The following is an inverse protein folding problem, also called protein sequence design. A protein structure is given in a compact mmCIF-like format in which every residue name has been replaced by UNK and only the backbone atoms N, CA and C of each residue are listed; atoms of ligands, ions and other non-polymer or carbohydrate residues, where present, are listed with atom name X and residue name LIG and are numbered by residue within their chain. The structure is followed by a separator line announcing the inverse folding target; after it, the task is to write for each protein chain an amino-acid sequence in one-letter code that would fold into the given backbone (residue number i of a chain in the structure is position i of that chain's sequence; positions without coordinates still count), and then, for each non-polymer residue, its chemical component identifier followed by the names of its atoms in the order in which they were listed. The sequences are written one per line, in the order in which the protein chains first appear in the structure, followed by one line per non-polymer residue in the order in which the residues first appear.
data_IF_381629535365
#
_entry.id   IF_381629535365
#
_cell.length_a   1.000
_cell.length_b   1.000
_cell.length_c   1.000
_cell.angle_alpha   90.00
_cell.angle_beta   90.00
_cell.angle_gamma   90.00
#
_symmetry.space_group_name_H-M   'P 1'
#
loop_
_entity.id
_entity.type
_entity.pdbx_description
1 polymer ?
#
# COMPACT_ATOMS: atom_id res chain seq x y z
N UNK A 1 -15.13 -2.85 -16.61
CA UNK A 1 -14.06 -3.56 -17.33
C UNK A 1 -14.54 -4.16 -18.50
N UNK A 2 -15.16 -5.35 -18.23
CA UNK A 2 -15.63 -5.69 -19.41
C UNK A 2 -17.31 -5.15 -20.01
N UNK A 3 -16.81 -4.76 -21.45
CA UNK A 3 -17.76 -4.62 -22.14
C UNK A 3 -18.85 -5.23 -23.39
N UNK A 4 -18.39 -5.99 -23.75
CA UNK A 4 -19.14 -6.89 -24.43
C UNK A 4 -18.34 -8.58 -24.24
N UNK A 5 -19.25 -9.45 -24.05
CA UNK A 5 -19.11 -10.59 -23.86
C UNK A 5 -19.87 -11.84 -24.53
N UNK A 6 -19.33 -12.96 -24.51
CA UNK A 6 -19.92 -13.80 -25.32
C UNK A 6 -21.16 -14.76 -24.43
N UNK A 7 -22.11 -14.78 -25.52
CA UNK A 7 -23.30 -14.92 -25.07
C UNK A 7 -23.93 -16.41 -24.79
N UNK A 8 -22.62 -17.06 -25.75
CA UNK A 8 -22.83 -18.59 -26.17
C UNK A 8 -21.81 -19.65 -25.97
N UNK A 9 -20.70 -19.05 -25.07
CA UNK A 9 -19.77 -19.64 -24.40
C UNK A 9 -19.58 -20.12 -23.06
N UNK A 10 -20.56 -20.70 -22.16
CA UNK A 10 -20.38 -20.71 -20.84
C UNK A 10 -19.22 -21.41 -19.90
N UNK A 11 -18.29 -22.06 -20.93
CA UNK A 11 -17.35 -22.35 -20.78
C UNK A 11 -16.04 -21.41 -20.25
N UNK A 12 -16.50 -20.05 -20.75
CA UNK A 12 -15.74 -19.38 -21.17
C UNK A 12 -16.28 -17.60 -20.17
N UNK A 13 -17.58 -17.78 -19.98
CA UNK A 13 -18.59 -16.41 -19.99
C UNK A 13 -19.69 -17.24 -19.10
N UNK A 14 -19.97 -16.53 -18.01
CA UNK A 14 -21.12 -16.97 -17.37
C UNK A 14 -21.30 -15.49 -16.93
N UNK A 15 -22.88 -14.98 -17.30
CA UNK A 15 -23.79 -14.04 -16.49
C UNK A 15 -25.31 -14.16 -16.13
N UNK A 16 -25.51 -13.39 -15.41
CA UNK A 16 -26.92 -13.68 -15.29
C UNK A 16 -27.80 -13.49 -16.03
N UNK A 17 -29.09 -14.56 -16.48
CA UNK A 17 -30.20 -14.49 -17.79
C UNK A 17 -30.88 -13.64 -18.15
N UNK A 18 -31.23 -12.39 -17.25
CA UNK A 18 -31.69 -11.53 -16.86
C UNK A 18 -31.06 -9.76 -16.80
N UNK A 19 -29.72 -9.93 -17.22
CA UNK A 19 -28.82 -8.88 -16.86
C UNK A 19 -29.50 -7.80 -17.66
N UNK A 20 -29.56 -8.28 -19.04
CA UNK A 20 -30.29 -6.90 -19.95
C UNK A 20 -31.60 -6.71 -19.39
N UNK A 21 -32.53 -7.10 -19.01
CA UNK A 21 -34.21 -7.19 -18.05
C UNK A 21 -34.01 -6.29 -16.95
N UNK A 22 -32.49 -6.15 -16.63
CA UNK A 22 -32.32 -5.53 -15.24
C UNK A 22 -31.92 -4.30 -15.85
N UNK A 23 -31.39 -4.20 -16.56
CA UNK A 23 -30.81 -2.56 -17.46
C UNK A 23 -32.45 -2.01 -18.07
N UNK A 24 -33.00 -2.57 -18.85
CA UNK A 24 -34.20 -1.69 -19.21
C UNK A 24 -35.16 -1.54 -17.88
N UNK A 25 -35.22 -2.32 -17.05
CA UNK A 25 -36.27 -2.36 -16.04
C UNK A 25 -35.65 -0.78 -15.30
N UNK A 26 -34.25 -0.47 -15.47
CA UNK A 26 -34.38 0.51 -14.30
C UNK A 26 -33.63 1.48 -15.44
N UNK A 27 -34.26 1.55 -16.76
CA UNK A 27 -33.82 2.93 -17.90
C UNK A 27 -32.49 2.87 -17.94
N UNK A 28 -31.63 2.07 -17.82
CA UNK A 28 -29.88 2.30 -17.94
C UNK A 28 -29.77 2.17 -19.51
N UNK A 29 -30.66 1.37 -20.23
CA UNK A 29 -31.00 1.07 -21.64
C UNK A 29 -32.34 1.40 -22.56
N UNK A 30 -32.26 1.47 -23.76
CA UNK A 30 -33.37 1.22 -24.31
C UNK A 30 -34.41 -0.13 -24.34
N UNK A 31 -35.65 -0.42 -24.55
CA UNK A 31 -35.84 -1.99 -24.38
C UNK A 31 -35.39 -2.50 -25.75
N UNK A 32 -35.20 -1.82 -26.83
CA UNK A 32 -34.66 -2.54 -27.98
C UNK A 32 -33.23 -2.73 -28.22
N UNK A 33 -32.73 -2.88 -27.08
CA UNK A 33 -31.21 -2.22 -27.05
C UNK A 33 -30.59 -4.11 -28.01
N UNK A 34 -29.79 -3.82 -28.73
CA UNK A 34 -29.12 -5.01 -29.41
C UNK A 34 -28.27 -5.74 -28.37
N UNK A 35 -28.70 -7.18 -27.97
CA UNK A 35 -27.73 -7.67 -27.22
C UNK A 35 -25.97 -7.92 -27.83
N UNK A 36 -25.68 -7.72 -28.81
CA UNK A 36 -24.49 -7.79 -29.61
C UNK A 36 -23.49 -6.75 -29.26
N UNK A 37 -24.56 -5.43 -29.02
CA UNK A 37 -23.68 -3.78 -28.82
C UNK A 37 -23.71 -3.92 -27.53
N UNK A 38 -24.55 -4.76 -26.58
CA UNK A 38 -24.33 -4.28 -25.21
C UNK A 38 -23.49 -4.31 -24.21
N UNK A 39 -22.95 -3.23 -23.55
CA UNK A 39 -22.09 -3.22 -22.87
C UNK A 39 -22.33 -3.28 -21.67
N UNK A 40 -21.28 -4.01 -20.51
CA UNK A 40 -21.84 -4.09 -19.21
C UNK A 40 -21.68 -2.77 -18.79
N UNK A 41 -19.68 -2.54 -18.35
CA UNK A 41 -19.26 -1.63 -18.39
C UNK A 41 -19.88 -0.22 -18.25
N UNK A 42 -20.62 -0.06 -19.55
CA UNK A 42 -20.88 1.09 -20.05
C UNK A 42 -22.42 1.37 -19.49
N UNK A 43 -22.90 0.27 -19.11
CA UNK A 43 -24.52 0.81 -18.95
C UNK A 43 -24.45 0.48 -17.05
N UNK A 44 -23.73 -0.10 -16.69
CA UNK A 44 -23.92 -0.83 -15.34
C UNK A 44 -22.72 0.45 -14.70
N UNK A 45 -21.66 1.00 -15.19
CA UNK A 45 -20.85 1.66 -14.03
C UNK A 45 -19.86 2.71 -15.48
N UNK A 46 -20.56 3.69 -16.02
CA UNK A 46 -20.61 4.67 -17.19
C UNK A 46 -19.24 5.04 -16.59
N UNK A 47 -17.96 5.16 -17.14
CA UNK A 47 -16.36 5.62 -16.92
C UNK A 47 -16.67 6.94 -17.05
N UNK A 48 -16.18 7.94 -15.86
CA UNK A 48 -16.02 9.23 -15.71
C UNK A 48 -14.36 9.73 -15.37
N UNK A 49 -14.38 11.04 -15.61
CA UNK A 49 -12.82 11.44 -15.24
C UNK A 49 -12.18 10.79 -14.29
N UNK A 50 -13.00 10.78 -13.11
CA UNK A 50 -12.90 10.40 -11.45
C UNK A 50 -13.00 8.56 -11.29
N UNK A 51 -13.71 7.92 -12.11
CA UNK A 51 -13.59 6.61 -12.37
C UNK A 51 -12.57 5.95 -12.95
N UNK A 52 -11.89 6.62 -14.07
CA UNK A 52 -10.85 5.88 -14.72
C UNK A 52 -9.52 6.68 -14.06
N UNK A 53 -9.74 7.87 -13.41
CA UNK A 53 -7.90 8.32 -13.03
C UNK A 53 -8.10 7.36 -11.51
N UNK A 54 -9.48 7.31 -10.82
CA UNK A 54 -8.55 6.37 -9.41
C UNK A 54 -8.96 4.88 -9.52
N UNK A 55 -9.05 4.41 -10.80
CA UNK A 55 -9.18 2.74 -11.10
C UNK A 55 -9.01 2.39 -12.58
N UNK A 56 -8.89 3.34 -13.66
CA UNK A 56 -7.73 2.84 -14.76
C UNK A 56 -6.67 3.35 -14.93
N UNK A 57 -6.11 4.22 -13.96
CA UNK A 57 -4.67 4.50 -13.81
C UNK A 57 -4.01 3.20 -12.92
N UNK A 58 -4.20 2.56 -12.15
CA UNK A 58 -3.72 1.41 -11.31
C UNK A 58 -3.76 0.16 -12.47
N UNK A 59 -4.37 -0.04 -13.16
CA UNK A 59 -4.57 -1.18 -14.20
C UNK A 59 -3.24 -0.86 -15.46
N UNK A 60 -3.27 0.54 -15.77
CA UNK A 60 -2.54 1.12 -16.67
C UNK A 60 -1.28 1.00 -15.89
N UNK A 61 -0.63 1.09 -14.71
CA UNK A 61 0.30 0.99 -14.25
C UNK A 61 0.92 -0.28 -14.50
N UNK A 62 -0.31 -1.11 -13.85
CA UNK A 62 0.04 -3.02 -13.98
C UNK A 62 0.59 -3.55 -15.76
N UNK A 63 -0.35 -2.55 -16.55
CA UNK A 63 -0.36 -3.80 -17.75
C UNK A 63 0.95 -2.88 -18.47
N UNK A 64 1.54 -1.50 -18.19
CA UNK A 64 2.95 -0.71 -18.13
C UNK A 64 3.88 -1.83 -17.84
N UNK A 65 4.04 -2.05 -16.85
CA UNK A 65 4.78 -2.71 -16.39
C UNK A 65 5.32 -4.34 -17.22
N UNK A 66 4.16 -4.86 -17.46
CA UNK A 66 3.91 -6.21 -17.58
C UNK A 66 4.14 -6.14 -19.57
N UNK A 67 3.96 -5.31 -20.21
CA UNK A 67 3.76 -5.34 -21.29
C UNK A 67 4.45 -4.34 -22.39
N UNK A 68 5.41 -2.80 -21.81
CA UNK A 68 5.53 -2.10 -22.36
C UNK A 68 7.46 -2.21 -22.26
N UNK A 69 7.78 -2.86 -23.13
CA UNK A 69 9.35 -2.57 -22.98
C UNK A 69 9.93 -1.43 -23.48
N UNK A 70 9.01 -0.84 -24.46
CA UNK A 70 9.10 0.54 -24.91
C UNK A 70 8.35 1.84 -24.76
N UNK A 71 7.60 1.96 -23.79
CA UNK A 71 6.66 2.79 -23.08
C UNK A 71 5.50 2.68 -24.06
N UNK A 72 5.29 2.44 -25.31
CA UNK A 72 4.43 2.26 -26.23
C UNK A 72 3.11 2.11 -25.55
N UNK A 73 2.51 1.54 -24.88
CA UNK A 73 1.45 0.94 -23.83
C UNK A 73 0.96 2.32 -23.20
N UNK A 74 2.23 2.81 -22.49
CA UNK A 74 2.32 3.33 -21.18
C UNK A 74 1.46 5.01 -22.16
N UNK A 75 2.29 5.40 -23.26
CA UNK A 75 1.83 6.42 -24.25
C UNK A 75 0.66 6.14 -24.71
N UNK A 76 0.68 5.23 -25.38
CA UNK A 76 -0.93 4.91 -26.19
C UNK A 76 -2.18 5.21 -25.21
N UNK A 77 -2.06 4.52 -23.82
CA UNK A 77 -3.12 4.41 -22.66
C UNK A 77 -3.03 5.52 -21.46
N UNK A 78 -2.32 6.53 -21.78
CA UNK A 78 -2.31 7.50 -20.66
C UNK A 78 -3.00 8.71 -20.37
N UNK A 79 -3.92 9.04 -21.72
CA UNK A 79 -5.15 10.30 -21.97
C UNK A 79 -6.07 9.23 -20.98
N UNK A 80 -6.35 7.98 -21.50
CA UNK A 80 -7.56 7.04 -20.78
C UNK A 80 -7.56 6.79 -19.47
N UNK A 81 -6.18 6.54 -19.23
CA UNK A 81 -5.70 6.45 -17.23
C UNK A 81 -5.87 7.79 -16.98
N UNK A 82 -5.50 8.90 -17.53
CA UNK A 82 -5.49 9.96 -16.37
C UNK A 82 -6.88 10.65 -16.68
N UNK A 83 -8.13 10.06 -17.37
CA UNK A 83 -9.24 10.40 -17.29
C UNK A 83 -9.80 11.43 -18.17
N UNK A 84 -8.77 11.61 -18.83
CA UNK A 84 -8.91 12.81 -20.21
C UNK A 84 -8.96 12.18 -21.86
N UNK A 85 -9.00 11.15 -21.96
CA UNK A 85 -9.72 10.72 -23.03
C UNK A 85 -10.26 9.82 -22.71
N UNK A 86 -11.69 9.13 -22.54
CA UNK A 86 -12.66 8.22 -22.23
C UNK A 86 -12.02 6.82 -23.12
N UNK A 87 -12.44 7.32 -24.68
CA UNK A 87 -12.92 6.67 -25.59
C UNK A 87 -11.40 5.57 -26.23
N UNK A 88 -10.53 5.92 -25.51
CA UNK A 88 -9.66 4.69 -25.88
C UNK A 88 -9.24 3.16 -24.92
N UNK A 89 -10.29 2.49 -25.21
CA UNK A 89 -10.01 1.95 -23.29
C UNK A 89 -9.00 0.72 -23.83
N UNK A 90 -8.37 0.41 -22.42
CA UNK A 90 -7.13 -0.53 -22.79
C UNK A 90 -8.09 -1.69 -22.84
N UNK A 91 -7.53 -2.60 -23.36
CA UNK A 91 -8.00 -3.98 -23.23
C UNK A 91 -8.04 -4.40 -22.33
N UNK A 92 -8.88 -5.77 -22.50
CA UNK A 92 -9.78 -6.03 -20.69
C UNK A 92 -8.39 -7.55 -20.39
N UNK A 93 -7.83 -7.75 -21.18
CA UNK A 93 -6.57 -8.90 -21.59
C UNK A 93 -5.24 -8.21 -22.09
N UNK A 94 -3.82 -8.84 -21.33
CA UNK A 94 -3.05 -8.28 -21.84
C UNK A 94 -2.20 -9.81 -21.83
N UNK A 95 -0.92 -9.94 -23.12
CA UNK A 95 0.07 -10.67 -23.02
C UNK A 95 1.52 -10.32 -22.61
N UNK A 96 1.90 -10.91 -21.54
CA UNK A 96 3.16 -10.45 -21.05
C UNK A 96 4.07 -10.45 -21.80
N UNK A 97 5.32 -9.84 -21.48
CA UNK A 97 6.38 -10.21 -22.65
C UNK A 97 7.47 -10.96 -22.33
N UNK A 98 6.99 -11.50 -21.01
CA UNK A 98 8.04 -12.61 -20.30
C UNK A 98 6.91 -13.42 -19.11
N UNK A 99 7.21 -14.92 -18.63
CA UNK A 99 6.47 -15.16 -17.67
C UNK A 99 6.36 -14.04 -16.40
N UNK A 100 5.36 -13.91 -15.68
CA UNK A 100 5.69 -13.25 -14.54
C UNK A 100 5.39 -14.62 -13.42
N UNK A 101 6.25 -13.63 -12.43
CA UNK A 101 6.83 -14.66 -11.21
C UNK A 101 5.82 -13.91 -10.21
N UNK A 102 6.20 -14.51 -8.70
CA UNK A 102 5.80 -14.46 -7.65
C UNK A 102 6.30 -12.65 -7.43
N UNK A 103 7.63 -12.57 -7.55
CA UNK A 103 7.89 -11.60 -7.51
C UNK A 103 7.64 -10.13 -8.38
N UNK A 104 7.32 -10.52 -9.44
CA UNK A 104 6.58 -9.39 -9.95
C UNK A 104 5.11 -8.98 -10.02
N UNK A 105 4.13 -9.84 -9.53
CA UNK A 105 2.85 -10.05 -9.06
C UNK A 105 2.97 -8.93 -7.63
N UNK A 106 3.99 -9.35 -6.88
CA UNK A 106 4.46 -8.58 -5.14
C UNK A 106 4.54 -7.01 -5.59
N UNK A 107 5.75 -6.77 -6.36
CA UNK A 107 5.94 -5.82 -6.97
C UNK A 107 5.11 -4.63 -7.21
N UNK A 108 4.19 -5.22 -8.85
CA UNK A 108 3.10 -4.54 -9.19
C UNK A 108 1.87 -4.02 -7.97
N UNK A 109 2.00 -4.55 -6.79
CA UNK A 109 1.30 -4.48 -5.92
C UNK A 109 1.98 -3.17 -5.55
N UNK A 110 2.64 -2.33 -5.56
CA UNK A 110 3.39 -1.28 -4.69
C UNK A 110 3.75 -0.55 -5.30
N UNK A 111 3.56 -0.19 -6.86
CA UNK A 111 3.49 1.09 -7.54
C UNK A 111 2.75 2.24 -6.67
N UNK A 112 3.31 3.44 -7.18
CA UNK A 112 2.61 5.03 -6.66
C UNK A 112 2.79 5.87 -8.26
N UNK A 113 3.05 4.95 -9.08
CA UNK A 113 3.25 5.64 -10.51
C UNK A 113 4.54 6.60 -10.62
N UNK A 114 5.43 5.80 -9.95
CA UNK A 114 6.89 6.64 -9.90
C UNK A 114 7.61 6.79 -11.44
N UNK A 115 8.12 7.96 -12.03
CA UNK A 115 8.47 7.99 -12.81
C UNK A 115 7.26 8.85 -13.66
N UNK A 116 6.39 8.63 -13.69
CA UNK A 116 5.19 9.13 -14.62
C UNK A 116 4.57 10.27 -14.73
N UNK A 117 3.75 10.93 -15.16
CA UNK A 117 2.93 12.22 -14.92
C UNK A 117 1.67 11.85 -13.69
N UNK A 118 1.94 10.44 -13.23
CA UNK A 118 1.00 10.33 -12.12
C UNK A 118 1.16 10.43 -10.93
N UNK A 119 2.26 10.46 -11.10
CA UNK A 119 3.62 10.10 -9.61
C UNK A 119 3.32 11.22 -8.46
N UNK A 120 2.75 10.77 -7.71
CA UNK A 120 2.31 12.05 -6.21
C UNK A 120 3.51 12.54 -6.06
N UNK A 121 4.57 12.20 -5.74
CA UNK A 121 5.98 12.35 -4.89
C UNK A 121 6.48 14.03 -5.19
N UNK A 122 6.32 14.44 -6.53
CA UNK A 122 6.89 15.68 -6.77
C UNK A 122 6.59 16.63 -6.67
N UNK A 123 5.37 17.01 -6.33
CA UNK A 123 4.54 18.19 -5.87
C UNK A 123 4.38 18.61 -3.77
N UNK A 124 4.68 20.09 -3.94
CA UNK A 124 3.83 20.25 -2.71
C UNK A 124 3.60 19.35 -1.95
N UNK A 125 2.59 18.40 -1.74
CA UNK A 125 1.39 17.90 -0.96
C UNK A 125 2.77 16.77 -0.56
N UNK A 126 3.50 16.29 -1.30
CA UNK A 126 4.67 15.10 -1.04
C UNK A 126 5.43 15.58 0.33
N UNK A 127 5.34 17.06 0.87
CA UNK A 127 6.18 16.96 1.92
C UNK A 127 7.65 16.85 1.57
N UNK A 128 8.65 17.22 2.64
CA UNK A 128 9.91 17.09 2.85
C UNK A 128 10.34 15.97 1.91
N UNK A 129 9.90 14.82 2.63
CA UNK A 129 10.59 13.73 2.03
C UNK A 129 9.35 13.38 0.79
N UNK A 130 9.33 13.49 0.24
CA UNK A 130 8.53 13.37 -1.25
C UNK A 130 7.35 12.14 -1.14
N UNK A 131 6.56 11.97 0.05
CA UNK A 131 5.74 10.59 0.04
C UNK A 131 4.52 10.82 -1.04
N UNK A 132 3.96 9.51 -1.37
CA UNK A 132 3.48 9.23 -2.50
C UNK A 132 1.72 9.41 -1.67
N UNK A 133 1.69 9.19 -0.76
CA UNK A 133 0.39 8.93 0.16
C UNK A 133 0.28 10.94 0.54
N UNK A 134 -0.97 10.76 0.37
CA UNK A 134 -2.48 11.97 0.50
C UNK A 134 -2.79 11.73 1.55
N UNK A 135 -3.49 12.42 2.39
CA UNK A 135 -4.38 12.90 3.07
C UNK A 135 -5.84 12.76 2.36
N UNK A 136 -6.48 12.24 2.87
CA UNK A 136 -7.51 11.93 2.37
C UNK A 136 -8.85 13.28 3.10
N UNK A 137 -10.23 13.29 2.14
CA UNK A 137 -10.86 12.97 1.17
C UNK A 137 -9.41 13.20 -0.59
N UNK A 138 -10.08 11.84 -1.45
CA UNK A 138 -9.48 11.69 -2.40
C UNK A 138 -9.63 12.95 -3.27
N UNK A 139 -10.97 13.83 -3.26
CA UNK A 139 -11.57 14.69 -3.75
C UNK A 139 -11.53 15.57 -2.79
N UNK A 140 -10.76 17.16 -2.93
CA UNK A 140 -10.99 18.29 -2.33
C UNK A 140 -11.33 19.37 -3.43
N UNK A 141 -12.15 20.62 -2.54
CA UNK A 141 -12.56 21.73 -3.19
C UNK A 141 -11.73 23.01 -2.68
N UNK A 142 -11.25 23.89 -3.60
CA UNK A 142 -10.53 25.11 -3.22
C UNK A 142 -11.38 25.99 -4.72
N UNK A 143 -11.63 27.21 -4.14
CA UNK A 143 -12.30 28.29 -5.11
C UNK A 143 -13.31 27.99 -5.77
N UNK A 144 -14.24 26.83 -5.17
CA UNK A 144 -15.21 26.51 -5.71
C UNK A 144 -15.22 25.66 -7.42
N UNK A 145 -13.39 25.24 -7.45
CA UNK A 145 -13.18 24.16 -7.96
C UNK A 145 -13.07 22.63 -7.24
N UNK A 146 -12.92 21.28 -7.68
CA UNK A 146 -12.94 20.32 -7.57
C UNK A 146 -11.60 19.63 -8.28
N UNK A 147 -10.99 19.25 -6.34
CA UNK A 147 -9.40 18.69 -7.39
C UNK A 147 -9.33 17.52 -6.61
N UNK A 148 -8.23 16.57 -7.49
CA UNK A 148 -7.99 15.34 -6.65
C UNK A 148 -6.78 15.36 -6.27
N UNK A 149 -6.12 13.85 -5.10
CA UNK A 149 -5.14 13.52 -5.27
C UNK A 149 -4.85 11.63 -5.92
N UNK A 150 -4.29 11.41 -6.32
CA UNK A 150 -3.95 10.57 -7.06
C UNK A 150 -3.91 9.25 -5.87
N UNK A 151 -4.77 8.17 -6.34
CA UNK A 151 -4.83 6.79 -6.10
C UNK A 151 -3.82 5.72 -6.54
N UNK A 152 -3.09 5.78 -5.78
CA UNK A 152 -1.88 4.73 -5.74
C UNK A 152 -2.48 3.31 -5.66
N UNK A 153 -1.31 2.23 -6.15
CA UNK A 153 -1.15 0.92 -5.94
C UNK A 153 -1.29 0.61 -4.32
N UNK A 154 -0.33 0.72 -4.01
CA UNK A 154 0.12 0.77 -2.67
C UNK A 154 -0.40 1.90 -1.48
N UNK A 155 -0.95 1.49 -1.30
CA UNK A 155 -2.18 2.64 -0.10
C UNK A 155 -1.89 2.75 1.67
N UNK A 156 -2.25 3.47 2.34
CA UNK A 156 -2.28 3.41 3.80
C UNK A 156 -3.90 3.12 4.52
N UNK A 157 -4.49 2.27 3.29
CA UNK A 157 -6.04 1.93 3.66
C UNK A 157 -6.30 0.54 3.39
N UNK A 158 -4.98 0.08 2.93
CA UNK A 158 -5.41 -1.70 2.77
C UNK A 158 -5.43 -2.33 4.14
N UNK A 159 -5.83 -3.09 4.26
CA UNK A 159 -6.01 -3.83 5.77
C UNK A 159 -5.38 -4.48 5.95
N UNK A 160 -5.35 -5.31 4.14
CA UNK A 160 -4.36 -6.62 4.10
C UNK A 160 -4.08 -6.91 2.57
N UNK A 161 -3.47 -7.53 2.31
CA UNK A 161 -3.03 -8.01 0.90
C UNK A 161 -2.06 -8.77 1.12
N UNK A 162 -2.71 -10.17 -0.37
CA UNK A 162 -2.57 -11.43 -0.73
C UNK A 162 -2.21 -11.86 -2.26
N UNK A 163 -1.49 -12.67 -2.45
CA UNK A 163 -1.50 -13.66 -3.42
C UNK A 163 -1.60 -14.71 -3.17
N UNK A 164 -2.64 -14.96 -4.42
CA UNK A 164 -2.76 -16.77 -3.97
C UNK A 164 -2.18 -17.48 -5.06
N UNK A 165 -1.46 -18.22 -4.43
CA UNK A 165 -0.62 -19.53 -5.68
C UNK A 165 -0.75 -20.68 -5.65
N UNK A 166 -1.77 -20.74 -6.93
CA UNK A 166 -2.18 -22.45 -7.11
C UNK A 166 -1.02 -22.89 -7.95
N UNK A 167 -0.48 -24.14 -7.39
CA UNK A 167 0.94 -25.01 -7.98
C UNK A 167 -0.02 -26.10 -8.54
N UNK A 168 -0.31 -26.68 -9.79
CA UNK A 168 -1.13 -27.48 -10.00
C UNK A 168 0.02 -28.76 -10.46
N UNK A 169 1.28 -29.04 -10.60
CA UNK A 169 2.22 -30.07 -10.24
C UNK A 169 2.01 -30.42 -8.56
N UNK A 170 1.26 -30.07 -7.77
CA UNK A 170 1.24 -30.33 -6.26
C UNK A 170 0.24 -31.23 -6.00
N UNK A 171 0.32 -32.10 -5.20
CA UNK A 171 -1.11 -32.51 -4.41
C UNK A 171 -1.78 -31.60 -4.12
N UNK A 172 -3.16 -31.75 -4.21
CA UNK A 172 -4.72 -30.81 -3.92
C UNK A 172 -4.03 -30.12 -2.67
N UNK A 173 -3.56 -30.79 -1.49
CA UNK A 173 -3.43 -30.49 -0.12
C UNK A 173 -2.11 -28.96 -0.25
N UNK A 174 -1.28 -29.69 -0.68
CA UNK A 174 0.08 -28.78 -0.98
C UNK A 174 0.30 -27.98 -2.32
N UNK A 175 -1.18 -28.00 -2.62
CA UNK A 175 -0.93 -27.11 -4.20
C UNK A 175 -1.04 -25.66 -3.58
N UNK A 176 -1.83 -24.96 -2.88
CA UNK A 176 -2.37 -23.82 -2.78
C UNK A 176 -1.35 -22.88 -1.93
N UNK A 177 -0.91 -22.03 -1.88
CA UNK A 177 0.36 -20.97 -1.40
C UNK A 177 -0.88 -19.28 -1.66
N UNK A 178 -1.25 -19.04 -0.17
CA UNK A 178 -1.70 -17.70 -0.01
C UNK A 178 -0.20 -16.97 0.64
N UNK A 179 0.04 -16.21 0.06
CA UNK A 179 1.00 -15.21 0.46
C UNK A 179 0.99 -13.74 0.96
N UNK A 180 0.75 -14.10 2.48
CA UNK A 180 -0.23 -12.98 2.99
C UNK A 180 0.38 -12.14 4.19
N UNK A 181 -0.25 -10.92 3.96
CA UNK A 181 0.30 -9.46 4.35
C UNK A 181 -0.81 -8.92 4.86
N UNK A 182 -0.57 -7.84 6.08
CA UNK A 182 -1.76 -7.16 6.89
C UNK A 182 -0.79 -4.96 6.37
N UNK A 183 -1.90 -4.65 6.43
CA UNK A 183 -1.72 -3.03 6.15
C UNK A 183 -1.06 -2.67 4.28
N UNK A 184 -0.63 -1.94 3.97
CA UNK A 184 0.07 -1.15 2.93
C UNK A 184 0.52 -2.38 2.22
N UNK A 185 0.51 -2.42 0.91
CA UNK A 185 1.46 -3.58 0.07
C UNK A 185 2.39 -2.97 -0.07
N UNK A 186 2.83 -1.73 -0.03
CA UNK A 186 3.93 -1.71 -0.74
C UNK A 186 4.97 -1.10 0.59
N UNK A 187 4.86 -1.11 2.01
CA UNK A 187 5.80 -1.52 2.98
C UNK A 187 5.27 -2.55 3.84
N UNK A 188 4.22 -3.59 3.57
CA UNK A 188 4.12 -4.49 4.31
C UNK A 188 5.01 -6.28 3.70
N UNK A 189 5.56 -6.47 4.36
CA UNK A 189 5.87 -8.07 4.16
C UNK A 189 4.75 -9.20 3.48
N UNK A 190 4.90 -10.24 3.13
CA UNK A 190 3.91 -11.26 2.92
C UNK A 190 5.06 -12.45 3.60
N UNK A 191 3.88 -13.61 4.60
CA UNK A 191 4.63 -14.90 4.31
C UNK A 191 4.15 -15.78 3.76
N UNK A 192 4.47 -16.94 3.69
CA UNK A 192 3.75 -18.06 2.94
C UNK A 192 2.67 -18.67 3.21
N UNK A 193 1.18 -19.13 3.24
CA UNK A 193 0.37 -19.72 4.19
C UNK A 193 -0.02 -21.12 3.34
N UNK A 194 -0.22 -22.45 3.51
CA UNK A 194 -0.47 -23.08 2.78
C UNK A 194 -2.13 -23.40 2.78
N UNK A 195 -2.47 -23.97 2.02
CA UNK A 195 -4.43 -23.32 2.17
C UNK A 195 -4.76 -24.98 2.63
N UNK A 196 -3.99 -26.26 2.79
CA UNK A 196 -4.22 -26.91 4.02
C UNK A 196 -4.21 -26.89 5.16
N UNK A 197 -3.41 -25.40 5.68
CA UNK A 197 -2.90 -25.41 7.23
C UNK A 197 -4.72 -25.05 7.98
N UNK A 198 -3.79 -25.52 9.14
CA UNK A 198 -4.80 -26.23 10.03
C UNK A 198 -4.77 -24.85 11.34
N UNK A 199 -3.83 -24.09 11.80
CA UNK A 199 -3.70 -23.13 12.77
C UNK A 199 -3.24 -21.78 11.94
N UNK A 200 -2.94 -21.03 12.21
CA UNK A 200 -2.43 -19.52 11.57
C UNK A 200 -1.80 -18.83 13.16
N UNK A 201 -0.41 -18.28 12.79
CA UNK A 201 0.62 -17.71 13.59
C UNK A 201 -0.68 -16.54 14.43
N UNK A 202 -0.90 -16.45 15.60
CA UNK A 202 -1.38 -15.96 17.03
C UNK A 202 -1.19 -14.08 16.13
N UNK A 203 -0.70 -13.96 15.89
CA UNK A 203 -0.10 -12.80 15.62
C UNK A 203 -1.12 -12.40 14.33
N UNK A 204 -1.22 -12.63 13.65
CA UNK A 204 -2.10 -13.17 12.66
C UNK A 204 -3.38 -13.25 12.83
N UNK A 205 -3.93 -13.95 14.12
CA UNK A 205 -5.42 -14.39 14.36
C UNK A 205 -6.27 -13.11 15.32
N UNK A 206 -7.06 -12.94 14.88
CA UNK A 206 -7.85 -12.30 15.86
C UNK A 206 -9.60 -12.99 16.15
N UNK A 207 -10.49 -12.63 16.97
CA UNK A 207 -11.56 -13.03 17.15
C UNK A 207 -13.05 -11.91 16.85
N UNK A 208 -13.33 -12.77 15.33
CA UNK A 208 -14.16 -12.33 15.10
C UNK A 208 -13.61 -10.75 13.78
N UNK A 209 -14.79 -10.67 13.04
CA UNK A 209 -14.78 -9.35 11.85
C UNK A 209 -15.83 -8.91 12.74
N UNK A 210 -16.09 -7.22 11.84
CA UNK A 210 -17.28 -6.54 12.30
C UNK A 210 -18.75 -7.93 11.28
N UNK A 211 -17.91 -8.51 10.61
CA UNK A 211 -19.03 -9.68 9.54
C UNK A 211 -19.46 -10.22 10.55
N UNK A 212 -19.27 -10.58 11.73
CA UNK A 212 -19.32 -11.64 13.10
C UNK A 212 -19.75 -11.59 13.71
N UNK A 213 -20.11 -10.07 13.88
CA UNK A 213 -20.70 -8.65 15.20
C UNK A 213 -19.59 -8.80 16.39
N UNK A 214 -18.71 -9.39 15.79
CA UNK A 214 -17.45 -9.00 16.96
C UNK A 214 -16.93 -7.66 16.84
N UNK A 215 -16.57 -6.53 17.55
CA UNK A 215 -15.77 -5.25 17.77
C UNK A 215 -14.87 -5.62 17.76
N UNK A 216 -13.85 -5.29 16.52
CA UNK A 216 -12.88 -5.42 16.36
C UNK A 216 -12.08 -4.11 17.60
N UNK A 217 -10.47 -4.29 18.22
CA UNK A 217 -10.52 -3.45 19.28
C UNK A 217 -9.92 -2.15 18.77
N UNK A 218 -9.80 -1.79 17.38
CA UNK A 218 -8.73 -0.63 16.64
C UNK A 218 -8.64 0.61 17.40
N UNK A 219 -8.96 0.60 18.48
CA UNK A 219 -8.06 1.89 19.55
C UNK A 219 -7.27 1.11 20.41
N UNK A 220 -6.99 0.21 20.33
CA UNK A 220 -6.06 -0.34 21.19
C UNK A 220 -5.12 -0.89 20.62
N UNK A 221 -3.75 -0.21 20.88
CA UNK A 221 -2.63 -0.64 20.38
C UNK A 221 -2.34 -1.42 20.61
N UNK A 222 -1.74 -3.19 20.46
CA UNK A 222 -1.37 -4.23 20.63
C UNK A 222 0.05 -5.12 19.86
N UNK A 223 1.21 -4.94 20.32
CA UNK A 223 2.33 -5.06 20.10
C UNK A 223 2.55 -6.28 19.39
N UNK A 224 1.40 -7.24 20.22
CA UNK A 224 1.08 -8.89 20.32
C UNK A 224 0.79 -9.34 18.32
N UNK A 225 -0.35 -8.20 18.09
CA UNK A 225 -0.79 -8.50 16.64
C UNK A 225 -0.39 -7.56 15.31
N UNK A 226 0.17 -8.82 14.57
CA UNK A 226 1.20 -8.09 13.10
C UNK A 226 0.74 -7.14 12.49
N UNK A 227 -0.86 -6.43 12.25
CA UNK A 227 -1.32 -5.25 11.95
C UNK A 227 -0.95 -4.25 12.41
N UNK A 228 -0.87 -4.08 14.03
CA UNK A 228 0.10 -2.89 14.34
C UNK A 228 1.62 -3.13 14.04
N UNK A 229 1.89 -3.62 14.39
CA UNK A 229 3.58 -3.93 14.16
C UNK A 229 3.84 -3.50 12.78
N UNK A 230 3.20 -3.86 11.44
CA UNK A 230 3.24 -3.59 10.13
C UNK A 230 3.06 -2.02 10.12
N UNK A 231 1.58 -1.37 10.69
CA UNK A 231 1.26 -0.27 11.01
C UNK A 231 2.65 0.71 11.30
N UNK A 232 2.69 0.13 11.90
CA UNK A 232 4.45 1.27 12.83
C UNK A 232 5.19 1.72 11.70
N UNK A 233 5.70 0.32 11.06
CA UNK A 233 6.82 0.64 10.28
C UNK A 233 6.06 1.77 8.72
N UNK A 234 4.77 1.54 8.34
CA UNK A 234 4.22 2.00 7.41
C UNK A 234 4.08 3.28 7.64
N UNK A 235 3.79 3.21 9.03
CA UNK A 235 3.45 5.17 9.43
C UNK A 235 4.74 5.76 9.24
N UNK A 236 5.42 4.93 9.97
CA UNK A 236 7.16 5.75 10.11
C UNK A 236 7.57 6.29 7.86
N UNK A 237 7.39 5.16 7.92
CA UNK A 237 7.90 5.51 6.32
C UNK A 237 6.92 6.62 5.37
N UNK A 238 5.82 6.62 5.78
CA UNK A 238 4.75 7.59 5.33
C UNK A 238 5.26 9.14 5.41
N UNK A 239 5.61 9.49 6.65
CA UNK A 239 6.41 10.17 7.20
C UNK A 239 7.99 10.74 6.32
N UNK A 240 8.55 10.17 6.11
CA UNK A 240 9.97 9.95 5.79
C UNK A 240 10.29 8.79 4.60
N UNK A 241 9.49 9.20 3.74
CA UNK A 241 9.47 8.35 2.35
C UNK A 241 10.77 8.16 2.11
N UNK A 242 11.75 9.27 1.45
CA UNK A 242 12.38 9.33 0.74
C UNK A 242 13.78 8.59 1.43
N UNK A 243 13.66 8.68 2.82
CA UNK A 243 14.89 8.11 3.72
C UNK A 243 14.59 6.47 3.66
N UNK A 244 12.98 6.27 4.46
CA UNK A 244 12.87 4.97 5.16
C UNK A 244 12.32 4.09 3.84
N UNK A 245 11.81 4.59 2.83
CA UNK A 245 10.99 3.45 2.31
C UNK A 245 11.87 2.50 1.09
N UNK A 246 13.30 3.28 0.86
CA UNK A 246 13.93 2.33 -0.07
C UNK A 246 14.42 1.16 0.87
N UNK A 247 14.68 1.59 2.25
CA UNK A 247 15.63 0.56 3.33
C UNK A 247 13.70 -0.78 3.35
N UNK A 248 12.80 0.10 3.35
CA UNK A 248 11.77 -1.04 3.91
C UNK A 248 11.67 -2.13 2.92
N UNK A 249 11.62 -1.40 1.45
CA UNK A 249 11.77 -2.25 -0.12
C UNK A 249 12.80 -3.19 0.04
N UNK A 250 13.92 -3.06 0.58
CA UNK A 250 15.13 -3.86 0.53
C UNK A 250 14.91 -4.73 1.40
N UNK A 251 14.35 -4.46 2.81
CA UNK A 251 14.14 -5.61 3.59
C UNK A 251 12.93 -6.30 3.38
N UNK A 252 11.64 -5.40 2.76
CA UNK A 252 10.66 -6.97 2.16
C UNK A 252 11.30 -8.04 1.12
N UNK A 253 11.98 -7.05 0.27
CA UNK A 253 12.59 -8.25 -0.61
C UNK A 253 13.52 -9.52 -0.17
N UNK A 254 13.94 -9.18 0.93
CA UNK A 254 15.15 -9.73 1.05
C UNK A 254 14.32 -11.04 2.37
N UNK A 255 13.38 -10.58 2.96
CA UNK A 255 12.34 -11.46 3.61
C UNK A 255 11.66 -12.31 3.05
N UNK A 256 11.18 -11.75 2.11
CA UNK A 256 10.32 -12.30 0.93
C UNK A 256 11.15 -13.69 0.01
N UNK A 257 12.13 -12.68 -0.40
CA UNK A 257 13.21 -14.17 -0.75
C UNK A 257 13.68 -15.42 -0.39
N UNK A 258 13.61 -15.39 1.12
CA UNK A 258 13.93 -16.35 1.94
C UNK A 258 13.04 -17.56 2.32
N UNK A 259 11.64 -16.08 2.03
CA UNK A 259 10.43 -17.37 2.63
C UNK A 259 10.73 -18.19 1.26
N UNK A 260 10.42 -17.41 -0.05
CA UNK A 260 10.43 -18.38 -1.47
C UNK A 260 11.85 -19.55 -1.37
N UNK A 261 12.66 -19.22 -0.68
CA UNK A 261 13.51 -20.62 -0.77
C UNK A 261 13.19 -21.73 0.12
N UNK A 262 12.45 -21.11 1.44
CA UNK A 262 11.83 -21.66 2.76
C UNK A 262 11.08 -22.75 2.34
N UNK A 263 10.08 -21.96 1.44
CA UNK A 263 8.78 -22.75 0.97
C UNK A 263 9.00 -23.99 -0.41
N UNK A 264 10.44 -24.13 -1.01
CA UNK A 264 10.68 -25.12 -2.03
C UNK A 264 12.05 -26.55 -1.11
N UNK A 265 11.97 -26.19 0.00
CA UNK A 265 12.33 -26.73 1.28
C UNK A 265 11.26 -27.27 1.71
N UNK A 266 10.68 -26.89 2.02
CA UNK A 266 9.14 -27.17 2.85
C UNK A 266 8.70 -28.34 2.11
N UNK A 267 8.41 -27.71 0.39
CA UNK A 267 7.65 -28.27 -0.72
C UNK A 267 7.95 -29.79 -0.37
N UNK A 268 9.44 -29.79 -0.52
CA UNK A 268 9.94 -31.01 -0.73
C UNK A 268 9.73 -32.25 0.30
N UNK A 269 10.10 -31.23 1.50
CA UNK A 269 9.48 -32.61 2.65
C UNK A 269 8.60 -32.99 3.02
N UNK A 270 7.60 -31.83 2.57
CA UNK A 270 6.18 -32.23 2.74
C UNK A 270 5.64 -33.23 1.89
N UNK A 271 6.50 -33.08 0.75
CA UNK A 271 5.91 -34.33 -0.10
C UNK A 271 6.55 -35.66 -0.07
N UNK A 272 7.35 -35.59 0.66
CA UNK A 272 7.94 -37.07 1.17
C UNK A 272 7.36 -37.48 2.16
N UNK A 273 6.69 -36.85 2.99
CA UNK A 273 5.77 -37.22 3.91
C UNK A 273 4.39 -37.27 3.74
N UNK A 274 3.64 -36.82 2.86
CA UNK A 274 2.57 -37.02 1.80
C UNK A 274 2.73 -38.67 1.31
N UNK A 275 3.58 -38.75 0.34
CA UNK A 275 3.74 -40.15 -0.11
C UNK A 275 4.45 -41.36 0.88
N UNK A 276 4.86 -40.80 1.96
CA UNK A 276 5.40 -42.24 2.61
C UNK A 276 5.13 -42.22 4.18
N UNK A 277 4.36 -41.12 4.23
CA UNK A 277 3.20 -41.54 5.88
C UNK A 277 2.40 -41.17 5.80
N UNK A 278 1.47 -39.98 5.46
CA UNK A 278 0.16 -39.62 5.34
C UNK A 278 0.42 -38.37 4.63
N UNK A 279 -1.08 -38.48 4.04
CA UNK A 279 -1.70 -36.32 3.77
C UNK A 279 -1.63 -36.13 5.16
N UNK A 280 -2.17 -36.60 6.11
CA UNK A 280 -2.64 -35.54 7.68
C UNK A 280 -0.90 -35.13 8.18
N UNK A 281 0.25 -36.18 7.97
CA UNK A 281 1.14 -35.57 8.48
C UNK A 281 2.37 -34.50 7.15
N UNK A 282 1.82 -35.13 6.40
CA UNK A 282 2.43 -33.55 5.61
C UNK A 282 1.46 -32.17 5.95
N UNK A 283 -0.16 -31.81 6.25
CA UNK A 283 -0.37 -31.32 6.11
C UNK A 283 -0.33 -30.65 7.62
N UNK A 284 0.40 -31.38 8.98
CA UNK A 284 0.47 -30.92 10.07
C UNK A 284 1.85 -30.21 10.10
N UNK A 285 3.09 -30.48 9.15
CA UNK A 285 4.44 -29.92 8.88
C UNK A 285 4.24 -28.89 8.22
N UNK A 286 3.15 -28.59 7.32
CA UNK A 286 3.24 -27.05 6.51
C UNK A 286 2.18 -26.10 7.33
N UNK A 287 1.64 -26.63 8.12
CA UNK A 287 0.45 -26.08 9.26
C UNK A 287 1.70 -25.09 10.19
N UNK A 288 2.43 -26.04 10.20
CA UNK A 288 3.56 -25.69 11.69
C UNK A 288 4.47 -24.68 10.82
N UNK A 289 5.19 -25.14 9.68
CA UNK A 289 5.97 -23.82 8.78
C UNK A 289 5.15 -22.39 8.85
N UNK A 290 3.72 -22.96 8.43
CA UNK A 290 3.15 -21.61 8.49
C UNK A 290 2.89 -20.30 9.74
N UNK A 291 3.04 -21.19 10.75
CA UNK A 291 2.72 -20.42 12.00
C UNK A 291 4.41 -20.08 12.25
N UNK A 292 5.25 -21.00 11.91
CA UNK A 292 6.72 -20.29 12.44
C UNK A 292 7.15 -19.32 11.76
N UNK A 293 6.14 -19.26 10.81
CA UNK A 293 6.82 -18.37 9.20
C UNK A 293 6.10 -17.02 10.02
N UNK A 294 4.90 -16.79 9.82
CA UNK A 294 4.41 -15.67 10.79
C UNK A 294 5.04 -15.23 11.88
N UNK A 295 4.91 -16.20 13.07
CA UNK A 295 5.95 -15.82 14.59
C UNK A 295 7.21 -15.11 14.33
N UNK A 296 8.03 -15.24 13.23
CA UNK A 296 9.29 -15.39 12.88
C UNK A 296 9.33 -13.83 12.03
N UNK A 297 8.34 -13.37 11.26
CA UNK A 297 8.13 -12.51 10.33
C UNK A 297 7.82 -10.94 11.33
N UNK A 298 6.47 -11.38 12.13
CA UNK A 298 6.31 -10.97 13.63
C UNK A 298 6.97 -10.01 14.18
N UNK A 299 8.44 -10.86 14.83
CA UNK A 299 9.45 -10.63 15.77
C UNK A 299 10.21 -9.87 14.92
N UNK A 300 10.74 -9.93 13.75
CA UNK A 300 11.35 -9.57 12.76
C UNK A 300 11.27 -8.23 12.44
N UNK A 301 9.68 -8.04 12.27
CA UNK A 301 9.15 -6.93 11.89
C UNK A 301 9.00 -5.34 12.98
N UNK A 302 8.80 -5.78 13.74
CA UNK A 302 8.74 -5.00 15.33
C UNK A 302 10.20 -4.75 15.50
N UNK A 303 11.71 -5.88 15.31
CA UNK A 303 12.87 -5.53 15.55
C UNK A 303 13.70 -4.50 14.62
N UNK A 304 12.40 -4.39 13.71
CA UNK A 304 13.24 -3.47 12.40
C UNK A 304 12.49 -2.32 12.91
N UNK A 305 10.98 -2.37 13.48
CA UNK A 305 10.85 -1.02 13.53
C UNK A 305 12.00 0.05 14.67
N UNK A 306 12.26 -0.71 15.64
CA UNK A 306 12.89 -0.02 16.28
C UNK A 306 14.44 0.37 15.90
N UNK A 307 14.84 -0.89 14.71
CA UNK A 307 16.45 0.02 14.02
C UNK A 307 15.95 1.42 13.12
N UNK A 308 14.72 1.42 12.44
CA UNK A 308 14.38 2.29 11.71
C UNK A 308 13.89 3.66 12.61
N UNK A 309 13.50 3.64 13.67
CA UNK A 309 13.28 4.44 14.67
C UNK A 309 14.39 5.00 15.18
N UNK A 310 15.45 4.09 15.30
CA UNK A 310 16.90 4.86 15.98
C UNK A 310 17.67 5.28 14.59
N UNK A 311 17.60 4.71 13.81
CA UNK A 311 18.40 5.58 12.77
C UNK A 311 18.03 6.86 12.01
N UNK A 312 16.70 7.06 12.35
CA UNK A 312 15.92 7.98 11.86
C UNK A 312 15.09 9.23 12.75
N UNK A 313 15.55 9.02 14.23
CA UNK A 313 15.17 9.98 15.39
C UNK A 313 15.75 11.22 15.31
N UNK A 314 15.05 12.49 15.26
CA UNK A 314 15.27 13.51 15.54
C UNK A 314 15.82 14.25 14.39
N UNK A 315 15.12 14.29 13.08
CA UNK A 315 15.93 14.54 11.77
C UNK A 315 16.70 13.70 11.89
N UNK A 316 17.57 12.72 12.55
CA UNK A 316 19.09 12.19 12.02
C UNK A 316 19.22 11.73 11.15
N UNK A 317 19.99 11.02 10.46
CA UNK A 317 20.20 9.98 9.42
C UNK A 317 21.54 9.36 10.66
N UNK A 318 21.44 7.95 11.13
CA UNK A 318 22.41 7.70 11.93
C UNK A 318 23.34 6.10 11.29
N UNK A 319 23.87 6.10 11.04
CA UNK A 319 24.99 5.19 10.38
C UNK A 319 26.00 4.67 10.91
N UNK A 320 26.51 3.25 11.45
CA UNK A 320 27.42 3.03 11.55
C UNK A 320 28.77 3.78 11.00
N UNK A 321 29.94 3.63 11.94
CA UNK A 321 31.17 4.69 11.71
C UNK A 321 31.89 3.95 13.08
N UNK A 322 32.94 2.92 12.84
CA UNK A 322 33.60 2.23 13.36
C UNK A 322 35.14 2.86 14.15
N UNK A 323 35.02 3.95 13.27
CA UNK A 323 36.19 5.48 13.50
C UNK A 323 35.94 5.92 15.13
N UNK A 324 34.74 6.26 15.74
CA UNK A 324 34.31 6.77 16.60
C UNK A 324 33.71 5.86 17.79
N UNK A 325 34.61 5.48 18.75
CA UNK A 325 34.65 4.29 19.78
C UNK A 325 33.38 4.60 21.17
N UNK A 326 33.16 5.77 20.66
CA UNK A 326 32.05 6.03 21.80
C UNK A 326 30.41 5.26 21.67
N UNK A 327 30.35 5.80 20.37
CA UNK A 327 28.90 5.16 19.70
C UNK A 327 28.91 4.28 18.55
N UNK A 328 30.22 4.11 18.15
CA UNK A 328 30.37 3.23 16.63
C UNK A 328 29.31 3.65 15.69
N UNK A 329 29.18 5.02 15.75
CA UNK A 329 28.03 5.44 15.13
C UNK A 329 28.48 7.47 14.51
N UNK A 330 27.72 7.77 13.45
CA UNK A 330 27.45 8.92 12.86
C UNK A 330 26.44 9.25 12.31
N UNK A 331 26.19 10.96 13.03
CA UNK A 331 24.58 11.17 12.99
C UNK A 331 24.70 12.22 11.70
N UNK A 332 24.24 12.28 10.96
CA UNK A 332 23.48 13.12 9.41
C UNK A 332 22.46 13.89 9.61
N UNK A 333 22.43 15.43 10.20
CA UNK A 333 21.85 16.54 9.40
C UNK A 333 21.57 16.59 7.93
N UNK A 334 20.59 15.99 6.98
CA UNK A 334 21.16 15.78 5.82
C UNK A 334 19.95 17.13 5.11
N UNK A 335 19.08 17.74 6.40
CA UNK A 335 18.63 18.65 5.87
C UNK A 335 17.33 18.64 4.74
N UNK A 336 17.12 20.36 4.22
CA UNK A 336 16.23 20.33 3.52
C UNK A 336 16.62 19.74 1.53
N UNK A 337 16.08 19.33 0.64
CA UNK A 337 16.06 19.07 -0.88
C UNK A 337 16.47 20.79 -1.19
N UNK A 338 16.89 20.69 -2.61
CA UNK A 338 17.12 21.94 -2.95
C UNK A 338 15.64 22.75 -3.37
N UNK A 339 14.94 21.92 -3.88
CA UNK A 339 13.11 22.17 -4.08
C UNK A 339 12.36 22.63 -2.98
N UNK A 340 12.73 22.44 -1.81
CA UNK A 340 12.48 22.97 -0.29
C UNK A 340 13.30 24.28 -0.54
N UNK A 341 14.47 23.97 -0.57
CA UNK A 341 14.70 24.91 0.44
C UNK A 341 14.40 26.62 -0.99
N UNK A 342 14.21 26.36 -2.15
CA UNK A 342 13.60 27.52 -3.36
C UNK A 342 12.25 27.54 -2.84
N UNK A 343 11.28 26.96 -2.43
CA UNK A 343 10.12 26.97 -2.26
C UNK A 343 10.10 27.71 -0.97
N UNK A 344 10.88 27.38 -0.02
CA UNK A 344 10.64 28.33 1.51
C UNK A 344 11.46 30.21 1.08
N UNK A 345 12.23 29.81 0.56
CA UNK A 345 12.49 31.30 0.40
C UNK A 345 11.62 32.21 -1.12
N UNK A 346 11.02 31.38 -1.61
CA UNK A 346 10.26 32.29 -2.56
C UNK A 346 9.12 32.42 -1.84
N UNK A 347 8.75 31.60 -0.66
CA UNK A 347 7.55 31.87 -0.19
C UNK A 347 7.47 32.61 1.31
N UNK A 348 8.76 32.94 1.72
CA UNK A 348 8.80 33.48 2.93
C UNK A 348 9.91 34.85 2.59
N UNK A 349 10.24 34.93 1.46
CA UNK A 349 11.30 35.98 1.26
C UNK A 349 12.10 36.08 2.06
N UNK A 350 12.64 36.96 2.57
CA UNK A 350 13.82 37.37 3.58
C UNK A 350 13.53 36.79 5.16
N UNK A 351 12.52 36.26 5.11
CA UNK A 351 12.32 35.95 6.41
C UNK A 351 13.63 34.59 7.45
N UNK A 352 13.97 34.04 6.49
CA UNK A 352 14.99 33.00 7.02
C UNK A 352 16.62 33.72 6.64
N UNK A 353 16.59 34.62 5.99
CA UNK A 353 17.83 35.07 5.63
C UNK A 353 18.58 35.49 6.63
N UNK A 354 20.00 34.96 6.54
CA UNK A 354 21.07 35.42 7.59
C UNK A 354 21.41 36.98 7.41
N UNK A 355 21.50 37.74 7.67
CA UNK A 355 22.24 38.92 8.17
C UNK A 355 23.71 39.00 7.69
N UNK A 356 24.56 39.51 6.93
CA UNK A 356 25.98 39.47 6.77
C UNK A 356 26.60 39.84 7.99
N UNK A 357 27.26 39.25 9.04
CA UNK A 357 27.67 39.54 10.09
C UNK A 357 28.80 41.24 9.34
N UNK A 358 28.76 42.12 8.49
CA UNK A 358 29.55 42.99 8.65
C UNK A 358 28.57 44.21 8.37
N UNK A 359 27.17 44.27 8.54
CA UNK A 359 26.12 45.39 8.65
C UNK A 359 25.59 45.38 9.93
N UNK A 360 25.68 46.36 10.58
CA UNK A 360 24.50 46.51 11.57
C UNK A 360 23.38 47.22 11.05
N UNK A 361 22.61 46.45 10.81
CA UNK A 361 21.32 46.65 10.44
C UNK A 361 20.34 47.10 11.30
N UNK A 362 19.84 48.30 11.30
CA UNK A 362 18.35 48.85 12.02
C UNK A 362 17.71 47.47 12.50
N UNK A 363 17.15 47.44 13.54
CA UNK A 363 15.99 47.02 13.87
C UNK A 363 14.60 47.65 13.35
N UNK A 364 14.20 48.02 12.14
CA UNK A 364 12.77 49.02 11.90
C UNK A 364 11.90 47.80 11.22
N UNK A 365 10.92 46.87 11.32
CA UNK A 365 10.14 46.42 11.05
C UNK A 365 10.38 45.18 11.50
N UNK A 366 9.21 44.53 12.94
CA UNK A 366 8.24 43.90 12.81
C UNK A 366 7.64 44.06 13.59
N UNK A 367 5.57 44.40 13.61
CA UNK A 367 5.05 44.89 14.65
C UNK A 367 4.87 43.67 15.63
N UNK A 368 4.20 44.46 16.75
CA UNK A 368 4.08 43.77 17.92
C UNK A 368 2.96 42.76 18.01
N UNK A 369 3.03 41.50 17.60
CA UNK A 369 3.00 40.28 18.23
C UNK A 369 3.67 39.80 19.64
N UNK A 370 2.96 40.05 20.68
CA UNK A 370 3.55 39.92 21.93
C UNK A 370 3.64 38.17 21.73
N UNK A 371 4.77 37.62 22.28
CA UNK A 371 4.74 36.18 22.25
C UNK A 371 3.90 35.66 23.31
N UNK A 372 2.26 34.79 23.13
CA UNK A 372 1.75 34.93 23.76
C UNK A 372 2.19 33.55 24.22
N UNK A 373 1.89 33.26 25.80
CA UNK A 373 2.10 31.54 25.94
C UNK A 373 0.69 31.19 25.85
N UNK A 374 1.39 30.12 25.16
CA UNK A 374 -0.22 29.22 24.80
C UNK A 374 -0.55 27.99 26.10
N UNK A 375 -1.19 29.01 26.48
CA UNK A 375 -1.84 28.25 27.70
C UNK A 375 -3.07 28.85 28.54
N UNK A 376 -4.06 28.99 27.47
CA UNK A 376 -5.52 28.64 28.04
C UNK A 376 -6.44 27.67 28.36
N UNK A 377 -5.90 26.98 29.19
CA UNK A 377 -6.76 25.89 30.39
C UNK A 377 -7.61 25.44 28.92
N UNK A 378 -7.61 24.46 28.39
CA UNK A 378 -8.87 23.40 27.79
C UNK A 378 -8.02 22.22 28.74
N UNK A 379 -8.63 21.37 29.47
CA UNK A 379 -8.64 20.20 30.71
C UNK A 379 -8.17 19.39 29.45
N UNK A 380 -6.99 18.43 29.61
CA UNK A 380 -6.63 17.46 29.12
C UNK A 380 -7.74 16.33 28.60
N UNK A 381 -7.03 16.07 27.15
CA UNK A 381 -9.02 15.42 26.51
C UNK A 381 -8.79 13.70 27.52
N UNK A 382 -7.08 13.59 27.97
CA UNK A 382 -7.18 12.07 28.86
C UNK A 382 -8.06 12.13 30.67
N UNK A 383 -8.63 13.72 31.00
CA UNK A 383 -9.26 13.37 31.99
C UNK A 383 -11.09 12.88 32.58
N UNK A 384 -11.44 12.84 30.92
CA UNK A 384 -12.72 12.41 30.21
C UNK A 384 -13.41 10.87 31.23
N UNK A 385 -12.73 9.93 31.02
CA UNK A 385 -13.13 8.55 30.52
C UNK A 385 -12.31 7.63 31.26
N UNK A 386 -12.48 7.41 32.74
CA UNK A 386 -11.79 6.18 33.27
C UNK A 386 -13.46 6.08 34.40
N UNK A 387 -14.23 5.36 33.93
CA UNK A 387 -14.95 4.51 35.26
C UNK A 387 -14.30 3.98 35.97
N UNK A 388 -14.35 4.40 37.08
CA UNK A 388 -13.72 3.95 38.72
C UNK A 388 -14.88 3.08 39.03
N UNK A 389 -14.85 1.94 38.30
CA UNK A 389 -15.31 0.72 39.37
C UNK A 389 -15.30 1.27 40.71
N UNK A 390 -16.13 1.03 41.30
CA UNK A 390 -16.06 1.55 43.02
C UNK A 390 -16.45 -0.10 43.34
N UNK A 391 -15.82 -1.04 44.01
CA UNK A 391 -15.87 -2.37 43.98
C UNK A 391 -16.79 -1.53 45.70
N UNK A 392 -18.02 -2.05 45.75
CA UNK A 392 -18.30 -2.54 46.99
C UNK A 392 -19.25 -3.82 47.05
#
# INVERSE_FOLDING_TARGET
RFTTFPRNDPDNCLYADDVMDVAIHYKLVEPDIDPDTFSFSDVYAPLNFMAARINEARVWSIFSNLVDPDGTFQREYLHYASGTHLKTRMPLWIKPYKNVTLQDVGQLMTSHYEGTELDPTKDPGAGLYGSPNRPRPLEWTYDKKTYHNERTIGIPKTAWNFIAQVRPWMPPELAALNWFGVDDSSTSPRFPVYGSSRQLSEAYTGEGGPQDGVKSPILEFDLTKAFWVQNMVSNWAYYRWSDVYPIVRSKIEIVQSDFMDDVQSTDKHALELYQQQSVAAAVEFVTKFGVNAGDSLHTEWLRFYGQLFARFRDFYEIVPNTERPDCECEAHENGMTKDWKRRIVQETGNHYHVADHHHKTDTTTNTNNKLRPTATTTTPFWETEIPRTVVS
#
